data_IF_280572131343
#
_entry.id   IF_280572131343
#
_cell.length_a   1.000
_cell.length_b   1.000
_cell.length_c   1.000
_cell.angle_alpha   90.00
_cell.angle_beta   90.00
_cell.angle_gamma   90.00
#
_symmetry.space_group_name_H-M   'P 1'
#
loop_
_entity.id
_entity.type
_entity.pdbx_description
1 polymer ?
#
# COMPACT_ATOMS: atom_id res chain seq x y z
N UNK A 1 0.14 19.58 -8.89
CA UNK A 1 1.44 19.82 -8.22
C UNK A 1 1.65 20.99 -6.07
N UNK A 2 0.88 22.25 -6.78
CA UNK A 2 0.27 23.18 -5.77
C UNK A 2 -0.01 22.44 -5.21
N UNK A 3 -1.28 22.09 -4.80
CA UNK A 3 -2.42 20.97 -4.28
C UNK A 3 -2.14 20.55 -3.26
N UNK A 4 -0.79 19.14 -3.62
CA UNK A 4 -0.26 18.27 -3.54
C UNK A 4 0.65 18.40 -2.57
N UNK A 5 1.64 19.64 -2.45
CA UNK A 5 2.57 19.85 -1.43
C UNK A 5 1.96 20.62 -0.15
N UNK A 6 0.66 21.39 -0.84
CA UNK A 6 -0.24 21.94 0.34
C UNK A 6 -0.94 20.74 1.16
N UNK A 7 -1.63 19.90 0.73
CA UNK A 7 -1.80 18.48 1.47
C UNK A 7 -0.55 18.26 2.04
N UNK A 8 0.46 17.99 1.96
CA UNK A 8 1.34 17.72 2.74
C UNK A 8 1.78 18.16 3.81
N UNK A 9 0.97 19.32 4.52
CA UNK A 9 1.82 20.02 5.19
C UNK A 9 1.29 19.72 6.36
N UNK A 10 0.18 19.84 6.89
CA UNK A 10 -0.18 19.91 7.72
C UNK A 10 -2.28 19.31 7.98
N UNK A 11 -2.65 18.63 8.90
CA UNK A 11 -3.97 18.42 8.99
C UNK A 11 -5.39 19.58 8.40
N UNK A 12 -4.47 20.98 9.18
CA UNK A 12 -5.52 21.83 9.08
C UNK A 12 -5.95 22.60 7.26
N UNK A 13 -4.54 22.02 6.56
CA UNK A 13 -4.67 22.10 5.61
C UNK A 13 -5.51 21.27 4.94
N UNK A 14 -5.33 19.89 4.53
CA UNK A 14 -5.99 18.78 4.08
C UNK A 14 -7.62 19.18 5.05
N UNK A 15 -8.14 19.62 5.93
CA UNK A 15 -9.08 19.73 6.35
C UNK A 15 -9.73 20.68 5.27
N UNK A 16 -9.32 21.84 5.11
CA UNK A 16 -9.76 22.76 4.09
C UNK A 16 -9.53 22.42 2.94
N UNK A 17 -8.84 21.42 1.90
CA UNK A 17 -8.91 20.70 1.17
C UNK A 17 -10.58 19.93 0.77
N UNK A 18 -10.54 19.50 2.14
CA UNK A 18 -12.15 18.51 2.21
C UNK A 18 -13.01 19.51 2.03
N UNK A 19 -13.86 20.87 2.80
CA UNK A 19 -14.10 21.75 2.89
C UNK A 19 -14.17 22.15 1.58
N UNK A 20 -13.51 22.70 0.92
CA UNK A 20 -13.97 23.20 -0.53
C UNK A 20 -14.02 22.41 -1.33
N UNK A 21 -14.33 21.24 -1.02
CA UNK A 21 -14.81 19.85 -2.20
C UNK A 21 -14.41 19.69 -3.07
N UNK A 22 -12.57 19.72 -2.90
CA UNK A 22 -11.29 19.44 -3.85
C UNK A 22 -11.53 17.91 -3.85
N UNK A 23 -11.42 17.11 -2.89
CA UNK A 23 -11.48 15.42 -2.80
C UNK A 23 -12.19 15.09 -4.02
N UNK A 24 -13.39 15.38 -4.86
CA UNK A 24 -13.83 14.52 -5.78
C UNK A 24 -13.12 15.07 -7.29
N UNK A 25 -12.79 16.25 -6.73
CA UNK A 25 -12.10 16.84 -8.28
C UNK A 25 -10.38 15.72 -8.10
N UNK A 26 -9.89 16.05 -7.36
CA UNK A 26 -8.47 15.59 -7.08
C UNK A 26 -9.08 13.98 -7.90
N UNK A 27 -10.05 13.14 -7.01
CA UNK A 27 -10.27 11.60 -7.76
C UNK A 27 -10.61 11.79 -9.26
N UNK A 28 -11.31 12.53 -9.49
CA UNK A 28 -11.77 12.73 -10.73
C UNK A 28 -10.20 12.79 -12.27
N UNK A 29 -9.65 13.71 -11.36
CA UNK A 29 -7.51 13.37 -11.86
C UNK A 29 -7.13 12.36 -11.75
N UNK A 30 -7.35 11.67 -11.19
CA UNK A 30 -6.77 10.01 -11.09
C UNK A 30 -8.00 9.33 -12.36
N UNK A 31 -8.90 9.60 -12.70
CA UNK A 31 -9.47 8.71 -13.87
C UNK A 31 -9.08 8.99 -15.21
N UNK A 32 -8.11 10.41 -15.26
CA UNK A 32 -7.64 10.93 -17.07
C UNK A 32 -6.64 10.27 -17.65
N UNK A 33 -6.60 10.19 -18.95
CA UNK A 33 -5.91 9.38 -19.84
C UNK A 33 -4.47 10.14 -19.18
N UNK A 34 -4.49 11.43 -19.12
CA UNK A 34 -3.06 11.75 -19.17
C UNK A 34 -2.41 11.80 -17.89
N UNK A 35 -0.96 10.82 -18.27
CA UNK A 35 0.06 10.18 -17.61
C UNK A 35 -0.04 11.13 -16.24
N UNK A 36 0.86 12.47 -16.55
CA UNK A 36 1.36 13.29 -15.69
C UNK A 36 0.21 14.06 -14.83
N UNK A 37 -0.95 14.39 -15.37
CA UNK A 37 -2.10 14.74 -14.52
C UNK A 37 -2.62 13.73 -13.72
N UNK A 38 -2.82 12.39 -13.89
CA UNK A 38 -3.10 11.00 -13.15
C UNK A 38 -1.66 11.14 -11.86
N UNK A 39 -1.06 11.12 -12.59
CA UNK A 39 0.09 10.48 -11.25
C UNK A 39 0.25 11.65 -10.34
N UNK A 40 0.47 13.05 -10.56
CA UNK A 40 0.26 14.18 -9.95
C UNK A 40 -1.00 14.04 -9.58
N UNK A 41 -2.36 13.65 -9.51
CA UNK A 41 -3.16 13.78 -8.68
C UNK A 41 -3.47 12.61 -7.66
N UNK A 42 -2.52 11.30 -8.38
CA UNK A 42 -2.56 10.08 -6.85
C UNK A 42 -1.44 10.49 -5.94
N UNK A 43 -0.69 11.41 -6.08
CA UNK A 43 0.17 12.08 -5.00
C UNK A 43 -0.26 12.73 -4.44
N UNK A 44 -1.38 13.80 -4.79
CA UNK A 44 -2.22 14.47 -4.34
C UNK A 44 -3.17 13.33 -3.18
N UNK A 45 -3.47 12.47 -3.44
CA UNK A 45 -4.57 11.55 -2.91
C UNK A 45 -3.85 11.06 -1.49
N UNK A 46 -2.03 10.55 -2.33
CA UNK A 46 -1.62 10.27 -0.98
C UNK A 46 -1.39 11.24 0.17
N UNK A 47 -1.19 12.24 -0.26
CA UNK A 47 -0.98 13.19 1.08
C UNK A 47 -2.47 13.28 1.69
N UNK A 48 -3.30 13.10 0.45
CA UNK A 48 -5.06 13.29 1.67
C UNK A 48 -5.45 12.48 2.43
N UNK A 49 -5.12 10.98 2.08
CA UNK A 49 -5.53 9.95 3.08
C UNK A 49 -5.45 9.98 4.62
N UNK A 50 -4.04 10.92 5.01
CA UNK A 50 -3.52 11.21 6.37
C UNK A 50 -5.18 12.03 6.94
N UNK A 51 -6.31 12.95 6.07
CA UNK A 51 -7.23 12.82 6.75
C UNK A 51 -8.24 11.98 6.96
N UNK A 52 -8.70 12.14 8.17
CA UNK A 52 -10.35 10.97 8.72
C UNK A 52 -11.21 11.06 7.47
N UNK A 53 -11.61 12.41 7.30
CA UNK A 53 -12.78 12.39 5.92
C UNK A 53 -12.63 11.31 5.06
N UNK A 54 -11.12 11.59 4.21
CA UNK A 54 -11.18 11.25 3.10
C UNK A 54 -10.65 9.37 3.11
N UNK A 55 -10.17 9.31 4.18
CA UNK A 55 -10.14 7.59 4.61
C UNK A 55 -11.86 6.81 4.55
N UNK A 56 -12.57 7.97 5.13
CA UNK A 56 -14.16 7.53 5.28
C UNK A 56 -14.28 7.40 3.90
N UNK A 57 -14.12 7.79 3.36
CA UNK A 57 -14.67 8.34 1.40
C UNK A 57 -13.98 6.46 0.66
N UNK A 58 -12.42 5.90 1.10
CA UNK A 58 -12.06 4.77 0.57
C UNK A 58 -12.92 3.62 1.23
N UNK A 59 -13.38 4.18 2.52
CA UNK A 59 -13.89 3.20 3.54
C UNK A 59 -15.62 2.33 2.94
N UNK A 60 -16.14 3.55 2.66
CA UNK A 60 -17.65 3.72 2.09
C UNK A 60 -17.49 2.66 1.04
N UNK A 61 -18.76 1.64 0.66
CA UNK A 61 -18.73 0.62 0.00
C UNK A 61 -19.70 1.36 -1.53
N UNK A 62 -19.05 0.53 -2.86
CA UNK A 62 -20.04 0.91 -3.96
C UNK A 62 -19.34 2.14 -4.94
N UNK A 63 -17.75 1.94 -4.57
CA UNK A 63 -17.01 2.69 -4.82
C UNK A 63 -15.48 1.97 -5.30
N UNK A 64 -14.82 1.86 -6.47
CA UNK A 64 -13.92 1.84 -7.15
C UNK A 64 -12.67 2.46 -6.85
N UNK A 65 -12.44 2.79 -5.42
CA UNK A 65 -10.83 3.75 -5.10
C UNK A 65 -10.01 2.61 -4.71
N UNK A 66 -10.25 2.09 -4.14
CA UNK A 66 -9.62 1.27 -3.50
C UNK A 66 -9.03 0.38 -4.65
N UNK A 67 -9.86 -0.13 -5.38
CA UNK A 67 -9.30 -0.95 -6.90
C UNK A 67 -8.56 -0.21 -7.75
N UNK A 68 -8.54 1.38 -7.65
CA UNK A 68 -8.07 2.09 -8.94
C UNK A 68 -6.39 2.24 -8.17
N UNK A 69 -6.48 1.68 -6.62
CA UNK A 69 -5.10 2.72 -6.17
C UNK A 69 -4.26 0.82 -6.04
N UNK A 70 -5.15 -0.29 -6.48
CA UNK A 70 -4.09 -1.77 -6.09
C UNK A 70 -3.95 -1.94 -7.56
N UNK A 71 -4.70 -1.29 -8.85
CA UNK A 71 -4.77 -1.65 -10.09
C UNK A 71 -3.38 -0.55 -10.59
N UNK A 72 -3.26 0.99 -10.03
CA UNK A 72 -2.22 1.60 -10.45
C UNK A 72 -0.80 1.31 -9.66
N UNK A 73 -0.95 0.23 -8.48
CA UNK A 73 0.30 -0.11 -7.86
C UNK A 73 0.71 -1.18 -8.67
N UNK A 74 0.37 -2.33 -9.79
CA UNK A 74 1.28 -2.59 -10.90
C UNK A 74 1.00 -2.40 -12.20
N UNK A 75 1.11 -0.78 -12.41
CA UNK A 75 1.01 -0.11 -13.82
C UNK A 75 3.21 -0.01 -13.92
N UNK A 76 2.87 -0.16 -15.13
CA UNK A 76 4.34 -0.01 -15.59
C UNK A 76 4.96 1.51 -15.51
N UNK A 77 4.47 2.62 -14.77
CA UNK A 77 5.26 4.33 -14.59
C UNK A 77 5.38 4.02 -13.15
N UNK A 78 6.54 4.04 -12.92
CA UNK A 78 7.07 4.01 -11.93
C UNK A 78 6.97 4.92 -10.56
N UNK A 79 6.17 5.99 -10.89
CA UNK A 79 5.48 7.45 -10.10
C UNK A 79 4.62 7.10 -10.01
N UNK A 80 3.56 6.76 -10.98
CA UNK A 80 2.36 5.93 -10.55
C UNK A 80 2.30 5.02 -9.51
N UNK A 81 3.01 4.14 -9.71
CA UNK A 81 3.13 2.50 -9.06
C UNK A 81 3.43 3.16 -7.42
N UNK A 82 4.70 4.08 -7.27
CA UNK A 82 5.28 4.45 -5.95
C UNK A 82 4.16 5.31 -5.40
N UNK A 83 3.01 6.66 -6.19
CA UNK A 83 2.19 7.23 -5.38
C UNK A 83 1.08 6.22 -5.04
N UNK A 84 0.35 5.30 -5.85
CA UNK A 84 -0.74 4.73 -5.45
C UNK A 84 -0.29 3.48 -4.30
N UNK A 85 0.51 2.95 -4.01
CA UNK A 85 1.37 1.73 -3.43
C UNK A 85 1.55 2.48 -1.66
N UNK A 86 1.78 3.84 -1.98
CA UNK A 86 2.31 4.68 -0.74
C UNK A 86 0.87 5.10 -0.19
N UNK A 87 -0.18 5.41 -1.22
CA UNK A 87 -1.29 5.19 -0.55
C UNK A 87 -1.95 4.26 -0.22
N UNK A 88 -1.72 2.83 -0.55
CA UNK A 88 -2.73 1.88 -0.41
C UNK A 88 -1.57 1.29 1.04
N UNK A 89 -0.69 1.42 1.13
CA UNK A 89 0.53 1.27 2.54
C UNK A 89 -0.20 2.20 3.56
N UNK A 90 -0.34 3.31 3.43
CA UNK A 90 -1.00 4.31 4.56
C UNK A 90 -2.29 3.58 4.54
N UNK A 91 -3.47 3.24 4.06
CA UNK A 91 -4.96 3.55 4.05
C UNK A 91 -4.72 2.10 5.06
N UNK A 92 -4.09 0.97 4.54
CA UNK A 92 -3.87 -0.69 5.12
C UNK A 92 -3.71 -0.34 6.42
N UNK A 93 -3.16 0.61 7.01
CA UNK A 93 -2.74 0.82 8.34
C UNK A 93 -3.24 1.63 8.74
N UNK A 94 -4.37 2.55 8.40
CA UNK A 94 -5.09 3.82 9.19
C UNK A 94 -6.54 3.05 8.95
N UNK A 95 -6.73 1.81 8.11
CA UNK A 95 -8.26 1.38 8.08
C UNK A 95 -7.80 0.18 8.20
N UNK A 96 -7.49 -0.78 9.20
CA UNK A 96 -7.09 -2.02 8.47
C UNK A 96 -8.33 -3.17 8.19
N UNK A 97 -10.06 -2.73 8.26
CA UNK A 97 -10.67 -3.47 7.02
C UNK A 97 -10.75 -3.19 5.93
N UNK A 98 -10.14 -2.67 5.18
CA UNK A 98 -9.71 -2.31 3.42
C UNK A 98 -8.49 -3.26 3.44
N UNK A 99 -7.91 -3.96 4.53
CA UNK A 99 -6.77 -5.02 4.19
C UNK A 99 -7.99 -6.33 3.12
N UNK A 100 -9.13 -6.40 4.14
CA UNK A 100 -10.14 -7.74 3.35
C UNK A 100 -10.43 -7.58 1.91
N UNK A 101 -10.56 -6.18 1.89
CA UNK A 101 -10.97 -5.87 0.56
C UNK A 101 -9.58 -5.74 -0.86
N UNK A 102 -8.76 -5.96 -0.29
CA UNK A 102 -7.65 -5.72 -1.56
C UNK A 102 -8.19 -6.92 -2.63
N UNK A 103 -7.86 -8.33 -2.16
CA UNK A 103 -7.95 -9.29 -2.79
C UNK A 103 -9.09 -9.17 -3.70
N UNK A 104 -10.82 -8.67 -3.72
CA UNK A 104 -11.70 -8.26 -4.08
C UNK A 104 -11.64 -7.06 -5.12
N UNK A 105 -10.38 -6.32 -4.61
CA UNK A 105 -10.75 -5.28 -6.04
C UNK A 105 -10.29 -5.88 -7.52
N UNK A 106 -9.35 -6.73 -7.29
CA UNK A 106 -8.69 -7.37 -9.02
C UNK A 106 -8.37 -8.72 -8.70
N UNK A 107 -8.34 -9.55 -9.45
CA UNK A 107 -7.97 -11.23 -9.65
C UNK A 107 -6.55 -11.31 -9.44
N UNK A 108 -5.83 -9.88 -9.65
CA UNK A 108 -4.25 -10.02 -10.10
C UNK A 108 -3.99 -9.30 -9.03
N UNK A 109 -4.25 -8.85 -7.62
CA UNK A 109 -4.00 -8.47 -6.51
C UNK A 109 -2.64 -9.36 -6.18
N UNK A 110 -2.22 -10.82 -5.83
CA UNK A 110 -1.31 -10.81 -5.24
C UNK A 110 -0.30 -10.78 -6.09
N UNK A 111 -0.51 -10.99 -7.78
CA UNK A 111 0.55 -10.84 -8.83
C UNK A 111 1.27 -9.28 -8.93
N UNK A 112 0.22 -8.14 -8.35
CA UNK A 112 0.71 -7.23 -8.28
C UNK A 112 1.78 -6.73 -6.90
N UNK A 113 1.10 -6.99 -5.91
CA UNK A 113 1.65 -7.55 -4.63
C UNK A 113 3.17 -8.03 -4.45
N UNK A 114 3.35 -9.36 -5.19
CA UNK A 114 4.59 -9.72 -5.70
C UNK A 114 5.12 -8.78 -6.41
N UNK A 115 4.84 -8.40 -7.55
CA UNK A 115 5.78 -7.61 -8.34
C UNK A 115 6.42 -6.27 -7.46
N UNK A 116 5.57 -5.95 -6.60
CA UNK A 116 5.98 -4.91 -5.58
C UNK A 116 7.27 -5.42 -5.38
N UNK A 117 7.30 -6.47 -4.22
CA UNK A 117 8.20 -6.65 -3.20
C UNK A 117 9.58 -7.54 -4.10
N UNK A 118 8.97 -7.94 -5.28
CA UNK A 118 10.48 -7.96 -6.48
C UNK A 118 11.02 -6.51 -6.74
N UNK A 119 10.43 -6.03 -6.57
CA UNK A 119 10.83 -4.48 -7.43
C UNK A 119 12.03 -4.18 -7.06
N UNK A 120 13.36 -3.81 -7.67
CA UNK A 120 14.62 -2.90 -8.04
C UNK A 120 14.37 -1.98 -7.54
N UNK A 121 13.15 -1.40 -7.63
CA UNK A 121 13.37 -0.02 -6.52
C UNK A 121 12.78 0.18 -5.08
N UNK A 122 13.87 0.56 -4.30
CA UNK A 122 13.71 -0.13 -2.98
C UNK A 122 12.27 0.68 -2.29
N UNK A 123 11.99 1.74 -2.98
CA UNK A 123 10.62 2.80 -2.38
C UNK A 123 9.33 1.71 -2.49
N UNK A 124 9.32 1.37 -4.03
CA UNK A 124 8.34 0.45 -4.34
C UNK A 124 8.34 -1.36 -3.29
N UNK A 125 9.72 -1.77 -2.83
CA UNK A 125 9.95 -2.94 -2.43
C UNK A 125 9.54 -2.60 -1.26
N UNK A 126 9.68 -1.90 -0.28
CA UNK A 126 9.83 -1.06 0.95
C UNK A 126 7.68 -1.25 1.29
N UNK A 127 7.31 0.00 0.40
CA UNK A 127 5.84 -0.60 -0.07
C UNK A 127 4.97 -1.46 0.41
N UNK A 128 5.73 -2.20 -0.74
CA UNK A 128 5.60 -3.17 -0.87
C UNK A 128 4.89 -4.78 0.31
N UNK A 129 6.16 -4.52 0.98
CA UNK A 129 6.39 -4.98 2.07
C UNK A 129 5.95 -4.95 3.51
N UNK A 130 5.39 -2.80 3.28
CA UNK A 130 4.45 -2.70 4.15
C UNK A 130 2.92 -3.02 4.01
N UNK A 131 2.17 -3.26 3.19
CA UNK A 131 1.48 -3.31 2.41
C UNK A 131 1.12 -4.88 2.89
N UNK A 132 1.98 -5.80 2.77
CA UNK A 132 1.66 -7.48 3.17
C UNK A 132 1.83 -7.38 4.56
N UNK A 133 2.84 -7.21 5.18
CA UNK A 133 2.40 -6.89 6.77
C UNK A 133 1.40 -6.34 7.24
N UNK A 134 0.60 -5.25 6.66
CA UNK A 134 -0.53 -4.77 6.96
C UNK A 134 -1.59 -5.57 6.80
N UNK A 135 -1.58 -6.52 5.75
CA UNK A 135 -2.22 -7.68 5.16
C UNK A 135 -2.90 -8.53 6.09
N UNK A 136 -1.60 -9.18 6.91
CA UNK A 136 -1.36 -9.78 7.32
C UNK A 136 -1.54 -9.51 9.07
N UNK A 137 -1.23 -8.34 9.79
CA UNK A 137 -1.61 -8.34 10.78
C UNK A 137 -3.08 -7.42 10.71
N UNK A 138 -3.58 -7.23 9.44
CA UNK A 138 -5.72 -7.02 9.53
C UNK A 138 -5.96 -8.59 9.81
N UNK A 139 -5.94 -9.87 9.56
CA UNK A 139 -6.96 -10.85 9.33
C UNK A 139 -5.68 -11.74 9.19
N UNK A 140 -6.15 -13.16 9.60
CA UNK A 140 -5.73 -14.22 10.12
C UNK A 140 -5.07 -15.07 8.64
N UNK A 141 -6.90 -14.50 7.90
CA UNK A 141 -7.07 -15.42 6.85
C UNK A 141 -6.66 -15.09 5.18
N UNK A 142 -5.97 -13.57 5.55
CA UNK A 142 -5.24 -12.93 4.58
C UNK A 142 -3.85 -13.42 5.39
N UNK A 143 -3.04 -13.48 6.15
CA UNK A 143 -2.13 -13.72 6.57
C UNK A 143 -1.54 -15.12 5.76
N UNK A 144 -2.78 -16.02 6.00
CA UNK A 144 -2.87 -17.84 5.77
C UNK A 144 -2.39 -17.63 3.74
N UNK A 145 -3.47 -16.94 3.48
CA UNK A 145 -3.61 -17.12 2.06
C UNK A 145 -1.77 -16.67 1.33
N UNK A 146 -1.37 -15.20 2.59
CA UNK A 146 -0.46 -14.91 1.70
C UNK A 146 1.17 -15.76 2.43
N UNK A 147 1.30 -16.47 2.84
CA UNK A 147 1.73 -17.23 3.02
C UNK A 147 1.85 -18.46 2.90
N UNK A 148 0.96 -19.34 2.01
CA UNK A 148 1.03 -20.24 1.12
C UNK A 148 1.09 -19.77 0.17
N UNK A 149 1.61 -18.66 -0.28
CA UNK A 149 2.19 -18.18 -1.97
C UNK A 149 3.49 -17.75 -2.11
N UNK A 150 3.76 -17.83 -3.10
CA UNK A 150 5.66 -17.14 -3.38
C UNK A 150 5.83 -16.17 -2.28
N UNK A 151 5.08 -15.34 -1.80
CA UNK A 151 5.34 -14.44 -0.86
C UNK A 151 6.16 -14.50 0.37
N UNK A 152 5.69 -15.91 0.76
CA UNK A 152 6.43 -16.39 2.35
C UNK A 152 8.12 -16.46 1.52
N UNK A 153 8.47 -17.22 0.27
CA UNK A 153 9.87 -17.22 -0.36
C UNK A 153 10.04 -15.77 -0.54
N UNK A 154 9.83 -15.05 -0.80
CA UNK A 154 9.95 -13.39 -1.49
C UNK A 154 10.50 -12.79 -0.04
N UNK A 155 9.44 -12.72 1.04
CA UNK A 155 9.56 -12.27 2.52
C UNK A 155 11.02 -13.12 3.06
N UNK A 156 11.62 -14.27 3.45
CA UNK A 156 12.77 -14.63 3.64
C UNK A 156 13.57 -14.05 3.08
N UNK A 157 13.74 -14.22 1.78
CA UNK A 157 14.99 -13.36 1.09
C UNK A 157 15.42 -12.12 1.64
N UNK A 158 13.60 -10.99 1.57
CA UNK A 158 14.23 -9.68 2.02
C UNK A 158 14.82 -9.78 3.60
N UNK A 159 14.33 -10.63 4.33
CA UNK A 159 14.68 -10.44 5.59
C UNK A 159 16.16 -11.12 5.92
N UNK A 160 16.71 -11.75 4.65
CA UNK A 160 18.16 -12.26 4.93
C UNK A 160 19.18 -11.09 4.96
N UNK A 161 18.39 -10.31 3.82
CA UNK A 161 19.63 -8.85 3.56
C UNK A 161 20.25 -8.32 4.33
N UNK A 162 21.65 -8.88 4.63
CA UNK A 162 22.64 -8.51 5.37
C UNK A 162 23.11 -7.40 5.17
N UNK A 163 23.03 -6.25 4.16
CA UNK A 163 23.62 -5.28 3.75
C UNK A 163 23.75 -4.19 5.15
N UNK A 164 24.81 -3.56 5.29
CA UNK A 164 25.49 -2.76 6.70
C UNK A 164 24.11 -1.74 7.21
N UNK A 165 23.12 -1.60 6.56
CA UNK A 165 22.41 -0.62 6.99
C UNK A 165 20.59 -1.87 6.67
N UNK A 166 20.12 -2.39 7.61
CA UNK A 166 19.04 -3.54 7.38
C UNK A 166 17.63 -2.20 6.94
N UNK A 167 17.73 -2.57 5.45
CA UNK A 167 16.99 -1.97 4.42
C UNK A 167 15.49 -1.69 5.69
N UNK A 168 14.68 -0.86 5.18
CA UNK A 168 13.32 -0.59 5.73
C UNK A 168 12.04 -1.46 5.38
N UNK A 169 12.77 -2.10 3.75
CA UNK A 169 11.67 -3.48 3.73
C UNK A 169 12.42 -4.98 4.29
N UNK A 170 13.93 -5.09 4.82
CA UNK A 170 14.35 -6.07 5.17
C UNK A 170 13.57 -6.43 6.53
N UNK A 171 13.64 -5.04 7.79
CA UNK A 171 13.04 -4.90 8.79
C UNK A 171 11.68 -5.18 8.70
N UNK A 172 10.56 -4.73 6.98
CA UNK A 172 9.18 -4.78 7.56
C UNK A 172 8.97 -6.69 7.04
N UNK A 173 9.94 -7.39 6.14
CA UNK A 173 10.00 -8.34 5.95
C UNK A 173 10.08 -9.26 7.62
N UNK A 174 11.11 -8.98 8.13
CA UNK A 174 11.25 -9.64 9.32
C UNK A 174 9.72 -10.05 10.14
N UNK A 175 9.20 -8.26 10.13
CA UNK A 175 8.11 -8.53 10.64
C UNK A 175 6.62 -9.06 10.36
N UNK A 176 6.46 -9.67 9.15
CA UNK A 176 6.38 -10.43 8.20
C UNK A 176 5.95 -11.75 8.91
N UNK A 177 7.21 -12.06 8.71
CA UNK A 177 7.39 -13.53 8.97
C UNK A 177 7.44 -13.79 10.85
N UNK A 178 7.82 -12.51 11.39
CA UNK A 178 7.17 -12.91 12.77
C UNK A 178 5.38 -12.99 12.81
N UNK A 179 4.98 -12.14 12.41
CA UNK A 179 3.61 -12.36 12.55
C UNK A 179 2.82 -13.81 12.20
N UNK A 180 3.71 -14.23 11.02
CA UNK A 180 3.60 -15.94 10.15
C UNK A 180 3.44 -16.71 11.91
N UNK A 181 4.50 -16.57 12.55
CA UNK A 181 4.95 -17.57 13.34
C UNK A 181 4.32 -17.04 14.41
N UNK A 182 3.78 -16.15 14.93
CA UNK A 182 3.17 -15.72 16.37
C UNK A 182 1.65 -16.41 15.78
N UNK A 183 0.87 -16.70 14.03
CA UNK A 183 -0.10 -17.32 14.12
C UNK A 183 -0.18 -19.08 13.66
N UNK A 184 1.13 -19.22 13.90
CA UNK A 184 1.35 -20.44 14.02
C UNK A 184 1.36 -20.71 12.46
N UNK A 185 1.71 -20.25 11.29
CA UNK A 185 1.71 -20.66 9.87
C UNK A 185 2.94 -21.17 9.36
N UNK A 186 3.61 -20.39 9.81
CA UNK A 186 5.50 -21.16 10.06
C UNK A 186 6.32 -21.75 11.10
N UNK A 187 7.01 -22.40 11.13
CA UNK A 187 8.34 -22.20 11.99
C UNK A 187 9.26 -21.05 12.34
N UNK A 188 9.75 -21.05 13.65
CA UNK A 188 10.73 -20.04 14.04
C UNK A 188 11.74 -20.68 13.23
N UNK A 189 12.55 -19.78 12.48
CA UNK A 189 13.73 -20.67 11.90
C UNK A 189 14.76 -21.10 13.17
N UNK A 190 14.80 -22.27 13.49
CA UNK A 190 15.88 -22.33 14.16
C UNK A 190 17.38 -22.52 13.23
N UNK A 191 18.05 -21.75 13.52
CA UNK A 191 19.43 -21.92 12.94
C UNK A 191 20.24 -22.44 13.64
N UNK A 192 20.72 -23.61 13.33
CA UNK A 192 21.77 -24.35 13.74
C UNK A 192 22.99 -23.58 12.63
#
# INVERSE_FOLDING_TARGET
>A
MALTNLAGINERVRQKIVKEKAVPKIEGYMFEDHEMIRTAATECMCNMVLCKEVQDMFAATGNDRLKLLVLYSGEDDEKLRKAASGTLAMLTSLQPPLCSRIPDATTHWLEILQALLLSDSVDLQHRGTVITMNMMQAEHDLAKRLIESEVLEILSVLAKDDHAKQSQASRAAKQCLQIAIDYGLIKPNTAE
#
